data_IF_269226133894
#
_entry.id   IF_269226133894
#
_cell.length_a   1.000
_cell.length_b   1.000
_cell.length_c   1.000
_cell.angle_alpha   90.00
_cell.angle_beta   90.00
_cell.angle_gamma   90.00
#
_symmetry.space_group_name_H-M   'P 1'
#
loop_
_entity.id
_entity.type
_entity.pdbx_description
1 polymer ?
#
# COMPACT_ATOMS: atom_id res chain seq x y z
N UNK A 1 10.51 4.16 -15.17
CA UNK A 1 10.89 3.82 -13.66
C UNK A 1 11.28 5.40 -13.20
N UNK A 2 10.27 6.04 -12.20
CA UNK A 2 10.04 6.73 -12.10
C UNK A 2 10.97 7.21 -10.10
N UNK A 3 12.28 7.62 -10.39
CA UNK A 3 13.15 8.63 -9.60
C UNK A 3 13.22 8.11 -7.78
N UNK A 4 12.37 7.07 -7.67
CA UNK A 4 12.61 6.57 -6.29
C UNK A 4 12.45 5.18 -6.02
N UNK A 5 13.34 4.91 -5.93
CA UNK A 5 13.90 3.21 -5.75
C UNK A 5 12.61 2.55 -5.23
N UNK A 6 12.89 1.00 -5.00
CA UNK A 6 11.85 0.19 -3.95
C UNK A 6 12.15 0.72 -3.03
N UNK A 7 10.83 0.98 -1.78
CA UNK A 7 11.31 1.25 -0.54
C UNK A 7 11.93 0.09 0.52
N UNK A 8 12.95 0.11 1.16
CA UNK A 8 13.66 -0.51 1.62
C UNK A 8 12.99 -1.10 3.16
N UNK A 9 12.30 0.17 3.62
CA UNK A 9 11.83 -0.25 5.31
C UNK A 9 10.64 0.87 5.09
N UNK A 10 9.60 1.22 6.10
CA UNK A 10 8.30 1.93 6.38
C UNK A 10 8.27 2.92 6.46
N UNK A 11 9.27 3.81 6.74
CA UNK A 11 9.92 4.92 6.75
C UNK A 11 10.05 5.82 5.13
N UNK A 12 10.64 4.75 4.35
CA UNK A 12 10.40 4.93 2.60
C UNK A 12 9.44 5.69 2.17
N UNK A 13 8.17 4.49 2.80
CA UNK A 13 6.57 4.64 2.59
C UNK A 13 6.40 5.93 2.24
N UNK A 14 6.95 7.02 3.76
CA UNK A 14 6.56 8.35 3.71
C UNK A 14 6.87 9.11 2.39
N UNK A 15 7.77 8.79 1.50
CA UNK A 15 8.34 9.47 0.95
C UNK A 15 7.75 9.18 -0.70
N UNK A 16 7.31 8.03 -0.62
CA UNK A 16 6.89 7.51 -2.30
C UNK A 16 5.52 7.86 -2.58
N UNK A 17 5.02 7.74 -3.42
CA UNK A 17 3.71 7.57 -3.97
C UNK A 17 2.73 7.04 -3.72
N UNK A 18 2.29 6.73 -2.09
CA UNK A 18 1.18 5.72 -1.45
C UNK A 18 -0.25 6.33 -2.02
N UNK A 19 -1.31 5.23 -2.32
CA UNK A 19 -2.30 5.55 -2.25
C UNK A 19 -2.99 5.39 -1.57
N UNK A 20 -3.58 6.42 -1.16
CA UNK A 20 -4.52 6.50 -0.22
C UNK A 20 -5.70 6.01 -0.24
N UNK A 21 -6.25 5.24 1.23
CA UNK A 21 -7.63 4.57 0.97
C UNK A 21 -8.25 5.49 2.15
N UNK A 22 -9.56 6.07 1.06
CA UNK A 22 -10.33 7.27 1.93
C UNK A 22 -11.74 6.11 2.49
N UNK A 23 -11.43 5.82 3.99
CA UNK A 23 -12.88 5.40 4.37
C UNK A 23 -14.02 6.17 4.84
N UNK A 24 -14.76 5.34 3.64
CA UNK A 24 -16.57 6.19 3.54
C UNK A 24 -16.88 6.61 4.74
N UNK A 25 -16.75 5.63 5.72
CA UNK A 25 -17.51 5.81 7.35
C UNK A 25 -17.16 6.92 7.78
N UNK A 26 -15.74 7.59 8.09
CA UNK A 26 -15.27 8.36 9.02
C UNK A 26 -14.70 10.07 7.87
N UNK A 27 -14.70 9.69 6.49
CA UNK A 27 -14.02 10.11 6.07
C UNK A 27 -12.55 10.88 5.70
N UNK A 28 -11.88 9.76 6.57
CA UNK A 28 -10.07 9.87 7.05
C UNK A 28 -9.48 9.09 6.06
N UNK A 29 -8.51 9.32 5.58
CA UNK A 29 -7.78 8.40 5.11
C UNK A 29 -6.73 7.37 6.28
N UNK A 30 -7.37 6.16 5.59
CA UNK A 30 -6.81 5.26 6.07
C UNK A 30 -5.52 4.86 6.33
N UNK A 31 -4.61 4.67 7.61
CA UNK A 31 -3.10 5.30 7.63
C UNK A 31 -2.79 3.54 7.86
N UNK A 32 -1.68 3.27 7.08
CA UNK A 32 -1.52 1.75 6.96
C UNK A 32 -0.37 1.28 7.82
N UNK A 33 -1.64 0.56 8.69
CA UNK A 33 -0.99 -0.46 9.52
C UNK A 33 0.26 -1.30 9.24
N UNK A 34 1.30 -1.14 9.87
CA UNK A 34 2.52 -2.38 9.55
C UNK A 34 3.50 -2.81 10.45
N UNK A 35 4.42 -3.92 10.37
CA UNK A 35 4.93 -4.60 11.52
C UNK A 35 6.26 -3.85 11.00
N UNK A 36 7.13 -3.52 11.77
CA UNK A 36 8.65 -3.21 11.19
C UNK A 36 9.56 -3.57 12.41
N UNK A 37 9.75 -4.84 12.10
CA UNK A 37 10.66 -5.50 12.93
C UNK A 37 10.07 -5.79 14.10
N UNK A 38 8.86 -6.36 14.01
CA UNK A 38 8.20 -6.77 15.19
C UNK A 38 7.46 -5.78 15.94
N UNK A 39 7.52 -4.58 15.79
CA UNK A 39 6.77 -3.11 16.73
C UNK A 39 5.69 -2.89 14.97
N UNK A 40 4.55 -2.48 15.70
CA UNK A 40 3.37 -1.87 15.16
C UNK A 40 3.66 -0.30 14.83
N UNK A 41 3.69 0.05 12.97
CA UNK A 41 4.16 1.18 12.79
C UNK A 41 2.80 1.46 12.18
N UNK A 42 2.51 2.66 12.45
CA UNK A 42 1.44 3.05 11.46
C UNK A 42 1.92 4.32 10.62
N UNK A 43 1.64 4.01 8.96
CA UNK A 43 2.45 4.81 8.32
C UNK A 43 1.00 5.75 8.02
N UNK A 44 1.35 7.16 7.87
CA UNK A 44 0.48 8.04 7.32
C UNK A 44 1.24 8.57 5.63
N UNK A 45 -0.01 7.97 4.93
CA UNK A 45 0.50 7.37 3.27
C UNK A 45 0.39 8.72 3.01
N UNK A 46 1.10 9.37 2.18
CA UNK A 46 1.27 10.71 1.36
C UNK A 46 1.44 10.10 -0.27
N UNK A 47 0.27 10.52 -0.96
CA UNK A 47 0.13 10.65 -2.42
C UNK A 47 -0.45 11.29 -3.14
N UNK A 48 -0.59 10.84 -4.18
CA UNK A 48 -1.85 11.70 -5.49
C UNK A 48 -2.97 11.64 -5.74
N UNK A 49 -3.58 9.89 -5.30
CA UNK A 49 -4.26 9.42 -5.70
C UNK A 49 -4.85 8.95 -4.52
N UNK A 50 -5.87 9.10 -4.06
CA UNK A 50 -7.16 8.75 -3.13
C UNK A 50 -8.29 7.72 -3.51
N UNK A 51 -7.97 6.75 -2.87
CA UNK A 51 -9.54 5.94 -3.47
C UNK A 51 -10.43 5.32 -2.14
N UNK A 52 -11.41 4.83 -2.73
CA UNK A 52 -12.61 4.66 -1.19
C UNK A 52 -12.67 3.23 -1.36
N UNK A 53 -12.46 2.59 -2.61
CA UNK A 53 -12.40 0.59 -2.48
C UNK A 53 -10.84 0.14 -2.68
N UNK A 54 -10.99 -1.09 -2.74
CA UNK A 54 -9.47 -1.96 -2.69
C UNK A 54 -9.14 -2.22 -4.31
N UNK A 55 -10.36 -2.29 -4.82
CA UNK A 55 -9.99 -2.51 -6.57
C UNK A 55 -9.46 -0.94 -7.26
N UNK A 56 -9.91 0.09 -7.14
CA UNK A 56 -9.42 0.82 -7.76
C UNK A 56 -7.96 0.99 -6.97
N UNK A 57 -7.40 0.73 -5.68
CA UNK A 57 -6.23 1.00 -5.48
C UNK A 57 -5.04 -0.05 -6.36
N UNK A 58 -5.84 -1.13 -6.56
CA UNK A 58 -5.05 -2.25 -7.47
C UNK A 58 -4.88 -1.43 -8.45
N UNK A 59 -5.85 -0.82 -9.43
CA UNK A 59 -6.01 -0.23 -10.50
C UNK A 59 -4.77 0.93 -10.92
N UNK A 60 -4.67 1.51 -9.78
CA UNK A 60 -3.28 2.44 -10.10
C UNK A 60 -2.46 2.09 -9.52
N UNK A 61 -2.36 0.84 -9.22
CA UNK A 61 -0.52 0.31 -8.79
C UNK A 61 -0.24 -0.30 -10.07
N UNK A 62 -1.52 -1.12 -10.87
CA UNK A 62 -0.86 -1.79 -12.40
C UNK A 62 -0.70 -0.61 -12.90
N UNK A 63 -1.73 0.66 -12.68
CA UNK A 63 -0.93 1.71 -13.71
C UNK A 63 -0.12 2.67 -13.20
N UNK A 64 0.86 1.74 -12.79
CA UNK A 64 1.60 2.71 -11.83
C UNK A 64 2.00 3.88 -11.38
N UNK A 65 0.48 4.13 -11.03
CA UNK A 65 1.09 5.86 -10.36
C UNK A 65 1.50 5.83 -8.86
N UNK A 66 1.33 4.42 -8.60
CA UNK A 66 1.98 4.45 -7.11
C UNK A 66 1.61 3.26 -5.94
N UNK A 67 2.38 2.81 -5.02
CA UNK A 67 2.20 1.92 -3.89
C UNK A 67 0.39 1.70 -3.19
N UNK A 68 -0.14 0.69 -3.30
CA UNK A 68 -0.67 0.34 -2.76
C UNK A 68 -0.80 -0.49 -1.92
N UNK A 69 -1.83 -0.19 -0.33
CA UNK A 69 -2.06 -1.68 0.23
C UNK A 69 -3.23 -1.84 0.18
N UNK A 70 -3.56 -2.96 -0.21
CA UNK A 70 -4.58 -3.67 -0.44
C UNK A 70 -4.42 -5.40 0.12
N UNK A 71 -5.38 -5.81 0.84
CA UNK A 71 -5.52 -7.54 0.93
C UNK A 71 -4.91 -8.31 0.29
N UNK A 72 -3.74 -9.25 0.64
CA UNK A 72 -3.07 -10.31 -0.41
C UNK A 72 -3.77 -10.80 -1.34
N UNK A 73 -5.13 -11.51 -1.30
CA UNK A 73 -6.09 -12.14 -2.01
C UNK A 73 -6.62 -11.14 -3.24
N UNK A 74 -6.88 -9.84 -3.41
CA UNK A 74 -6.97 -8.99 -4.26
C UNK A 74 -5.83 -8.95 -5.47
N UNK A 75 -4.57 -8.68 -4.51
CA UNK A 75 -3.85 -8.87 -5.27
C UNK A 75 -2.74 -10.05 -6.11
N UNK A 76 -3.02 -11.09 -5.40
CA UNK A 76 -2.66 -12.65 -5.76
C UNK A 76 -2.46 -12.77 -7.40
N UNK A 77 -3.59 -12.26 -7.64
CA UNK A 77 -3.50 -12.77 -9.64
C UNK A 77 -2.54 -12.05 -9.99
N UNK A 78 -2.61 -10.50 -9.55
CA UNK A 78 -1.53 -9.55 -10.23
C UNK A 78 0.07 -9.87 -9.94
N UNK A 79 -0.07 -10.53 -8.94
CA UNK A 79 1.38 -10.78 -7.84
C UNK A 79 1.81 -12.08 -8.88
N UNK A 80 1.13 -13.28 -9.19
CA UNK A 80 0.97 -14.33 -9.51
C UNK A 80 1.55 -14.15 -11.31
N UNK A 81 0.96 -13.05 -11.85
CA UNK A 81 0.91 -12.81 -13.19
C UNK A 81 2.48 -12.13 -13.32
N UNK A 82 3.01 -11.67 -12.33
CA UNK A 82 4.12 -11.04 -11.92
C UNK A 82 3.96 -8.84 -12.83
N UNK A 83 2.57 -8.69 -12.46
CA UNK A 83 2.03 -7.32 -12.91
C UNK A 83 2.38 -6.66 -11.69
N UNK A 84 2.33 -6.94 -10.45
CA UNK A 84 2.29 -5.87 -9.36
C UNK A 84 3.29 -6.85 -8.33
N UNK A 85 4.37 -6.10 -7.71
CA UNK A 85 5.40 -6.62 -7.21
C UNK A 85 5.15 -6.62 -5.37
N UNK A 86 5.31 -7.55 -4.28
CA UNK A 86 4.81 -7.37 -2.93
C UNK A 86 6.52 -6.33 -3.28
N UNK A 87 5.93 -5.43 -2.27
CA UNK A 87 6.90 -4.74 -1.39
C UNK A 87 6.94 -4.58 0.29
N UNK A 88 7.78 -4.80 0.62
CA UNK A 88 7.89 -5.10 2.27
C UNK A 88 7.71 -5.95 2.69
N UNK A 89 7.53 -7.77 2.21
CA UNK A 89 6.87 -8.48 2.61
C UNK A 89 7.03 -8.78 3.95
N UNK A 90 8.05 -8.52 5.05
CA UNK A 90 8.57 -8.48 6.19
C UNK A 90 7.74 -7.93 7.23
N UNK A 91 7.00 -6.46 6.48
CA UNK A 91 6.18 -5.51 7.57
C UNK A 91 4.38 -5.61 6.97
N UNK A 92 4.43 -6.53 6.83
CA UNK A 92 2.66 -7.08 6.19
C UNK A 92 2.45 -7.53 7.77
N UNK A 93 1.07 -6.77 8.40
CA UNK A 93 0.54 -7.57 9.02
C UNK A 93 -0.25 -8.39 8.83
N UNK A 94 -0.75 -9.76 9.43
CA UNK A 94 -1.91 -10.24 9.63
C UNK A 94 -2.55 -9.60 10.39
N UNK A 95 -3.91 -8.70 10.22
CA UNK A 95 -4.86 -8.59 10.27
C UNK A 95 -6.19 -9.70 10.32
N UNK A 96 -6.69 -9.79 11.55
CA UNK A 96 -7.56 -10.96 11.69
C UNK A 96 -9.02 -11.16 11.28
N UNK A 97 -9.41 -10.56 9.75
CA UNK A 97 -10.63 -10.58 9.01
C UNK A 97 -11.99 -10.87 10.00
#
# INVERSE_FOLDING_TARGET
IGKRGRPRDVADLANHNCIGYRLVRSGALYRWDLSDNGKDVVVETRGTAVVTDSLGAVDLALAGVGLAYVFEPLARADLAAGRLVQILPQTAIEEPG
#
